data_IF_080023443342
#
_entry.id   IF_080023443342
#
_cell.length_a   1.000
_cell.length_b   1.000
_cell.length_c   1.000
_cell.angle_alpha   90.00
_cell.angle_beta   90.00
_cell.angle_gamma   90.00
#
_symmetry.space_group_name_H-M   'P 1'
#
loop_
_entity.id
_entity.type
_entity.pdbx_description
1 polymer ?
#
# COMPACT_ATOMS: atom_id res chain seq x y z
N UNK A 1 -18.07 36.26 -37.21
CA UNK A 1 -18.55 35.02 -37.27
C UNK A 1 -18.36 34.17 -37.67
N UNK A 2 -18.46 34.39 -38.94
CA UNK A 2 -18.27 32.71 -39.85
C UNK A 2 -16.83 32.14 -39.24
N UNK A 3 -15.67 32.96 -39.56
CA UNK A 3 -14.03 32.21 -38.97
C UNK A 3 -14.27 32.18 -37.47
N UNK A 4 -14.88 32.66 -36.99
CA UNK A 4 -14.69 32.07 -34.86
C UNK A 4 -15.46 30.66 -35.62
N UNK A 5 -16.94 30.74 -35.41
CA UNK A 5 -17.60 29.67 -35.96
C UNK A 5 -17.02 28.24 -36.19
N UNK A 6 -15.89 28.69 -37.50
CA UNK A 6 -15.39 27.12 -38.08
C UNK A 6 -14.02 27.17 -37.03
N UNK A 7 -13.50 28.46 -36.07
CA UNK A 7 -12.41 27.42 -35.22
C UNK A 7 -12.84 26.95 -34.03
N UNK A 8 -14.37 27.08 -33.68
CA UNK A 8 -14.79 26.60 -32.23
C UNK A 8 -15.18 25.26 -33.04
N UNK A 9 -15.33 24.79 -33.94
CA UNK A 9 -16.12 23.44 -34.47
C UNK A 9 -14.34 22.81 -35.08
N UNK A 10 -13.44 23.63 -35.09
CA UNK A 10 -12.01 22.45 -35.24
C UNK A 10 -11.86 22.41 -33.68
N UNK A 11 -11.82 23.31 -32.89
CA UNK A 11 -11.33 22.90 -31.59
C UNK A 11 -12.31 21.61 -31.06
N UNK A 12 -13.46 22.13 -31.02
CA UNK A 12 -14.60 20.98 -30.55
C UNK A 12 -13.91 19.24 -31.58
N UNK A 13 -13.63 19.21 -32.67
CA UNK A 13 -13.30 17.95 -33.32
C UNK A 13 -12.09 17.92 -32.63
N UNK A 14 -11.21 18.67 -32.16
CA UNK A 14 -9.60 18.15 -31.86
C UNK A 14 -9.70 17.72 -30.07
N UNK A 15 -10.77 18.58 -29.20
CA UNK A 15 -11.50 18.33 -27.93
C UNK A 15 -12.14 16.61 -28.00
N UNK A 16 -12.74 16.30 -28.90
CA UNK A 16 -13.26 15.24 -29.00
C UNK A 16 -12.22 13.90 -29.17
N UNK A 17 -11.31 14.03 -30.22
CA UNK A 17 -9.76 13.51 -30.60
C UNK A 17 -9.15 13.10 -29.25
N UNK A 18 -9.02 13.84 -28.21
CA UNK A 18 -8.36 13.76 -27.26
C UNK A 18 -9.20 13.44 -25.96
N UNK A 19 -10.02 13.47 -26.14
CA UNK A 19 -11.05 12.83 -25.38
C UNK A 19 -11.39 11.03 -25.37
N UNK A 20 -11.58 11.17 -26.95
CA UNK A 20 -11.55 9.67 -27.64
C UNK A 20 -10.28 8.84 -26.84
N UNK A 21 -8.93 9.71 -26.77
CA UNK A 21 -6.92 9.03 -26.78
C UNK A 21 -7.74 9.09 -25.37
N UNK A 22 -7.91 9.69 -23.88
CA UNK A 22 -7.94 9.17 -22.76
C UNK A 22 -8.95 8.34 -22.80
N UNK A 23 -10.21 8.73 -23.09
CA UNK A 23 -11.00 7.10 -23.17
C UNK A 23 -10.47 5.99 -23.42
N UNK A 24 -9.45 5.48 -24.09
CA UNK A 24 -8.84 4.73 -24.62
C UNK A 24 -8.02 4.20 -23.98
N UNK A 25 -7.42 4.91 -22.98
CA UNK A 25 -6.25 4.62 -21.76
C UNK A 25 -7.76 4.18 -20.87
N UNK A 26 -8.63 4.48 -20.33
CA UNK A 26 -9.57 4.29 -19.36
C UNK A 26 -8.81 4.51 -17.96
N UNK A 27 -9.32 3.76 -17.16
CA UNK A 27 -8.66 3.59 -15.76
C UNK A 27 -7.32 3.33 -15.46
N UNK A 28 -6.85 2.58 -16.88
CA UNK A 28 -4.86 1.89 -16.66
C UNK A 28 -4.22 2.81 -15.89
N UNK A 29 -4.23 4.11 -15.52
CA UNK A 29 -3.42 5.30 -15.39
C UNK A 29 -3.27 4.69 -13.63
N UNK A 30 -4.88 4.94 -13.45
CA UNK A 30 -4.91 5.03 -11.88
C UNK A 30 -4.93 3.83 -11.53
N UNK A 31 -5.47 2.70 -11.78
CA UNK A 31 -4.82 1.37 -11.39
C UNK A 31 -3.87 0.81 -11.34
N UNK A 32 -2.69 0.94 -12.01
CA UNK A 32 -1.36 0.88 -12.14
C UNK A 32 -0.74 1.69 -10.81
N UNK A 33 -1.28 3.26 -10.74
CA UNK A 33 -0.38 3.41 -9.59
C UNK A 33 -1.12 2.61 -8.40
N UNK A 34 -2.31 2.82 -7.88
CA UNK A 34 -2.99 2.33 -6.97
C UNK A 34 -2.41 1.02 -6.67
N UNK A 35 -2.01 -0.11 -7.52
CA UNK A 35 -1.22 -1.58 -7.71
C UNK A 35 0.21 -1.20 -6.81
N UNK A 36 0.96 0.06 -7.42
CA UNK A 36 2.10 0.37 -7.43
C UNK A 36 2.49 0.62 -5.75
N UNK A 37 1.09 1.65 -5.17
CA UNK A 37 1.12 2.42 -3.90
C UNK A 37 0.84 0.77 -3.09
N UNK A 38 -0.21 -0.26 -3.32
CA UNK A 38 -0.28 -1.24 -2.66
C UNK A 38 0.44 -2.17 -2.17
N UNK A 39 1.64 -2.62 -3.30
CA UNK A 39 2.86 -3.27 -3.39
C UNK A 39 3.82 -2.37 -2.26
N UNK A 40 4.03 -1.42 -2.30
CA UNK A 40 4.89 -0.34 -1.52
C UNK A 40 4.31 -1.06 -0.21
N UNK A 41 3.48 -0.37 0.01
CA UNK A 41 2.47 -0.55 1.46
C UNK A 41 2.93 -2.13 2.28
N UNK A 42 2.81 -2.83 1.24
CA UNK A 42 2.71 -4.41 1.82
C UNK A 42 4.30 -4.62 1.90
N UNK A 43 4.54 -4.41 1.15
CA UNK A 43 6.74 -4.58 1.20
C UNK A 43 6.90 -4.11 2.78
N UNK A 44 6.49 -2.39 2.60
CA UNK A 44 7.01 -1.64 4.29
C UNK A 44 6.16 -2.08 5.63
N UNK A 45 5.39 -3.43 5.16
CA UNK A 45 4.50 -3.97 6.38
C UNK A 45 5.23 -4.75 7.14
N UNK A 46 5.50 -6.07 5.82
CA UNK A 46 6.52 -6.87 6.10
C UNK A 46 8.10 -6.94 6.45
N UNK A 47 8.34 -5.41 6.01
CA UNK A 47 9.92 -5.20 7.05
C UNK A 47 9.78 -4.68 8.11
N UNK A 48 8.39 -3.57 8.34
CA UNK A 48 8.49 -3.89 9.61
C UNK A 48 7.94 -4.72 10.88
N UNK A 49 7.00 -5.63 10.10
CA UNK A 49 7.03 -7.19 10.85
C UNK A 49 8.25 -8.08 11.04
N UNK A 50 8.86 -7.97 10.01
CA UNK A 50 10.66 -9.28 10.04
C UNK A 50 11.47 -8.06 10.91
N UNK A 51 11.49 -6.66 11.22
CA UNK A 51 11.69 -6.10 12.38
C UNK A 51 11.68 -6.62 13.49
N UNK A 52 10.60 -6.07 13.93
CA UNK A 52 9.76 -6.72 15.07
C UNK A 52 9.81 -8.49 15.61
N UNK A 53 10.25 -9.78 14.36
CA UNK A 53 10.42 -10.48 14.54
C UNK A 53 11.67 -10.76 14.93
N UNK A 54 12.89 -10.19 14.59
CA UNK A 54 14.47 -9.63 14.87
C UNK A 54 14.40 -9.76 16.73
N UNK A 55 13.63 -8.84 16.92
CA UNK A 55 13.44 -8.29 18.50
C UNK A 55 12.46 -9.51 19.10
N UNK A 56 11.52 -10.12 19.13
CA UNK A 56 11.20 -10.76 19.44
C UNK A 56 12.23 -12.70 19.66
N UNK A 57 12.85 -12.56 18.48
CA UNK A 57 13.87 -13.82 18.86
C UNK A 57 14.77 -13.38 19.59
N UNK A 58 15.17 -12.00 19.91
CA UNK A 58 16.19 -11.60 20.97
C UNK A 58 15.66 -11.69 22.50
N UNK A 59 14.08 -11.50 22.60
CA UNK A 59 13.82 -11.39 23.92
C UNK A 59 13.48 -12.93 24.39
N UNK A 60 12.88 -13.83 23.49
CA UNK A 60 12.88 -15.24 23.76
C UNK A 60 14.29 -16.11 24.19
N UNK A 61 15.62 -15.49 23.14
CA UNK A 61 16.49 -15.91 23.69
C UNK A 61 17.02 -15.51 25.03
N UNK A 62 16.77 -14.04 25.35
CA UNK A 62 16.55 -13.91 26.59
C UNK A 62 16.21 -14.35 28.34
N UNK A 63 15.08 -14.49 27.41
CA UNK A 63 14.06 -15.31 28.68
C UNK A 63 14.37 -16.83 28.89
N UNK A 64 14.83 -17.62 27.43
CA UNK A 64 15.54 -18.71 28.03
C UNK A 64 16.49 -18.93 28.48
N UNK A 65 17.52 -18.21 28.73
CA UNK A 65 18.56 -18.08 29.39
C UNK A 65 18.57 -17.74 30.67
N UNK A 66 17.38 -16.94 31.40
CA UNK A 66 16.93 -16.70 32.59
C UNK A 66 16.55 -17.72 33.00
N UNK A 67 15.31 -18.62 32.21
CA UNK A 67 14.87 -19.86 32.85
C UNK A 67 15.92 -21.02 33.12
N UNK A 68 16.89 -20.83 31.84
CA UNK A 68 17.92 -22.44 32.31
C UNK A 68 18.82 -21.61 33.68
N UNK A 69 19.41 -20.30 34.50
CA UNK A 69 20.09 -19.78 34.81
C UNK A 69 19.00 -20.03 36.51
N UNK A 70 18.16 -19.51 36.29
CA UNK A 70 17.11 -20.26 37.27
C UNK A 70 16.50 -21.91 38.05
N UNK A 71 16.62 -22.29 36.67
CA UNK A 71 16.68 -23.74 36.54
C UNK A 71 17.81 -24.10 37.46
N UNK A 72 19.07 -23.97 37.25
CA UNK A 72 20.14 -24.59 37.58
C UNK A 72 20.50 -23.93 39.05
N UNK A 73 19.70 -22.92 39.78
CA UNK A 73 19.68 -22.53 40.65
C UNK A 73 18.90 -22.61 41.98
N UNK A 74 17.83 -23.59 40.76
CA UNK A 74 16.53 -23.91 41.77
C UNK A 74 17.10 -25.55 42.06
N UNK A 75 17.51 -26.11 41.48
CA UNK A 75 18.84 -27.23 41.16
C UNK A 75 19.24 -27.46 42.62
N UNK A 76 20.02 -26.22 42.90
CA UNK A 76 21.08 -26.29 44.00
C UNK A 76 20.86 -26.01 45.34
N UNK A 77 19.04 -25.04 45.55
CA UNK A 77 18.72 -24.51 46.50
C UNK A 77 17.83 -26.05 46.89
N UNK A 78 17.42 -26.59 46.16
CA UNK A 78 17.14 -27.93 46.21
C UNK A 78 17.88 -29.15 47.05
N UNK A 79 19.09 -29.28 46.39
CA UNK A 79 20.49 -30.27 47.59
C UNK A 79 20.66 -29.61 48.80
N UNK A 80 20.37 -28.03 49.03
CA UNK A 80 20.90 -27.75 50.13
C UNK A 80 20.06 -27.99 50.89
N UNK A 81 18.44 -27.85 50.71
CA UNK A 81 17.38 -27.81 51.85
C UNK A 81 17.30 -29.04 52.29
N UNK A 82 18.30 -30.28 51.38
CA UNK A 82 18.16 -31.69 52.48
C UNK A 82 19.28 -31.83 53.17
N UNK A 83 20.27 -30.81 53.75
CA UNK A 83 21.55 -30.48 54.42
C UNK A 83 20.84 -29.65 55.60
N UNK A 84 20.10 -28.66 55.74
CA UNK A 84 19.94 -27.78 56.23
C UNK A 84 19.69 -28.52 58.14
N UNK A 85 19.88 -27.76 58.73
CA UNK A 85 19.41 -27.80 60.31
C UNK A 85 18.78 -27.22 61.30
N UNK A 86 18.77 -26.02 60.51
CA UNK A 86 17.53 -25.25 61.32
C UNK A 86 16.23 -24.94 60.51
N UNK A 87 15.21 -24.90 61.37
CA UNK A 87 13.86 -24.60 60.46
C UNK A 87 13.75 -23.13 60.05
N UNK A 88 14.68 -22.24 60.33
CA UNK A 88 14.80 -20.69 59.82
C UNK A 88 15.47 -20.53 58.41
N UNK A 89 16.92 -21.46 58.50
CA UNK A 89 17.00 -22.08 57.33
C UNK A 89 16.35 -22.50 56.16
N UNK A 90 15.63 -23.28 56.85
CA UNK A 90 14.60 -24.44 55.87
C UNK A 90 13.56 -23.37 55.16
N UNK A 91 13.26 -22.65 56.36
CA UNK A 91 11.90 -21.66 55.87
C UNK A 91 12.35 -20.73 54.63
N UNK A 92 13.67 -19.91 54.88
CA UNK A 92 14.33 -19.25 54.16
C UNK A 92 14.71 -19.79 52.60
N UNK A 93 15.17 -20.80 52.57
CA UNK A 93 15.62 -22.11 51.19
C UNK A 93 14.48 -22.26 50.45
N UNK A 94 13.00 -22.13 51.26
CA UNK A 94 12.19 -22.92 50.64
C UNK A 94 11.18 -21.65 50.17
N UNK A 95 11.53 -20.77 50.69
CA UNK A 95 10.67 -19.07 50.05
C UNK A 95 11.74 -18.75 48.77
N UNK A 96 13.01 -19.48 48.51
CA UNK A 96 14.06 -18.68 47.52
C UNK A 96 13.19 -20.26 46.43
N UNK A 97 13.12 -20.61 46.96
CA UNK A 97 12.74 -22.29 45.55
C UNK A 97 11.10 -21.62 45.29
N UNK A 98 10.14 -21.47 46.13
CA UNK A 98 9.10 -20.86 45.29
C UNK A 98 8.97 -19.79 44.92
N UNK A 99 9.79 -19.06 45.35
CA UNK A 99 10.39 -17.30 44.14
C UNK A 99 11.01 -17.72 42.86
N UNK A 100 11.84 -18.64 43.06
CA UNK A 100 12.24 -18.98 41.54
C UNK A 100 11.84 -19.60 40.64
N UNK A 101 10.69 -20.73 41.51
CA UNK A 101 9.53 -21.65 40.34
C UNK A 101 8.58 -20.23 39.59
N UNK A 102 8.08 -19.21 40.78
CA UNK A 102 7.40 -18.43 40.16
C UNK A 102 7.88 -17.95 39.17
N UNK A 103 8.93 -17.34 39.30
CA UNK A 103 10.00 -16.50 37.98
C UNK A 103 9.81 -17.60 36.64
N UNK A 104 10.10 -18.27 37.01
CA UNK A 104 10.45 -19.43 35.88
C UNK A 104 9.13 -19.30 35.10
N UNK A 105 8.17 -19.83 35.74
CA UNK A 105 6.30 -19.76 35.45
C UNK A 105 5.89 -18.57 34.51
N UNK A 106 6.75 -17.31 35.09
CA UNK A 106 6.48 -16.68 34.37
C UNK A 106 7.41 -15.73 33.35
N UNK A 107 8.09 -16.47 33.24
CA UNK A 107 9.73 -16.48 31.89
C UNK A 107 8.62 -16.83 30.61
N UNK A 108 8.19 -18.44 31.30
CA UNK A 108 7.87 -19.13 30.34
C UNK A 108 6.21 -18.83 29.41
N UNK A 109 5.54 -18.05 30.42
CA UNK A 109 4.31 -17.20 29.66
C UNK A 109 4.65 -16.24 28.81
N UNK A 110 5.69 -15.68 29.36
CA UNK A 110 5.97 -14.44 28.50
C UNK A 110 6.59 -15.20 27.16
N UNK A 111 7.71 -15.82 27.36
CA UNK A 111 7.93 -16.52 25.88
C UNK A 111 7.30 -17.24 24.95
N UNK A 112 5.69 -17.80 25.54
CA UNK A 112 4.85 -18.32 25.17
C UNK A 112 3.93 -17.33 24.48
N UNK A 113 4.12 -16.08 24.90
CA UNK A 113 3.31 -15.19 24.06
C UNK A 113 4.13 -14.55 23.33
N UNK A 114 5.58 -14.57 23.16
CA UNK A 114 6.42 -13.99 21.85
C UNK A 114 6.35 -14.66 20.88
N UNK A 115 6.51 -16.13 21.26
CA UNK A 115 6.30 -17.02 20.14
C UNK A 115 5.16 -17.42 19.40
N UNK A 116 3.63 -16.87 20.31
CA UNK A 116 2.47 -16.82 19.64
C UNK A 116 2.56 -15.56 18.52
N UNK A 117 3.15 -14.32 19.19
CA UNK A 117 2.95 -13.45 18.46
C UNK A 117 4.27 -13.37 17.08
N UNK A 118 5.36 -13.92 17.51
CA UNK A 118 6.08 -14.49 15.96
C UNK A 118 5.58 -15.02 15.03
N UNK A 119 4.80 -16.15 15.66
CA UNK A 119 3.93 -17.20 14.48
C UNK A 119 2.81 -16.29 13.86
N UNK A 120 2.39 -15.40 14.17
CA UNK A 120 1.08 -14.74 13.82
C UNK A 120 2.03 -13.33 12.74
N UNK A 121 2.89 -13.05 12.98
CA UNK A 121 4.04 -11.89 11.68
C UNK A 121 4.05 -12.81 11.19
N UNK A 122 4.93 -14.24 10.97
CA UNK A 122 5.37 -14.80 9.82
C UNK A 122 4.05 -15.06 8.78
N UNK A 123 3.06 -15.25 9.77
CA UNK A 123 1.57 -16.18 8.69
C UNK A 123 1.70 -14.64 7.51
N UNK A 124 1.42 -13.52 8.18
CA UNK A 124 0.77 -12.32 8.14
C UNK A 124 1.88 -11.77 7.01
N UNK A 125 3.15 -12.17 6.91
CA UNK A 125 4.01 -12.01 5.90
C UNK A 125 4.08 -12.95 5.01
N UNK A 126 3.87 -14.16 5.14
CA UNK A 126 3.35 -15.11 3.86
C UNK A 126 2.11 -14.77 3.12
N UNK A 127 1.36 -14.29 3.88
CA UNK A 127 0.15 -13.56 3.43
C UNK A 127 0.18 -12.23 2.41
N UNK A 128 0.55 -11.11 2.80
CA UNK A 128 1.41 -10.49 2.26
C UNK A 128 2.41 -10.70 1.03
N UNK A 129 3.04 -11.50 0.98
CA UNK A 129 4.25 -12.05 0.01
C UNK A 129 3.39 -12.49 -1.09
N UNK A 130 2.21 -13.61 -0.62
CA UNK A 130 1.80 -13.88 -2.20
C UNK A 130 0.74 -12.98 -2.34
N UNK A 131 -0.16 -12.19 -1.87
CA UNK A 131 -0.40 -10.99 -2.58
C UNK A 131 0.39 -9.64 -3.09
N UNK A 132 1.20 -9.56 -2.97
CA UNK A 132 2.51 -8.87 -3.16
C UNK A 132 3.30 -9.48 -5.00
N UNK A 133 3.06 -10.59 -4.61
CA UNK A 133 3.53 -11.45 -5.94
C UNK A 133 2.36 -11.52 -7.08
N UNK A 134 0.98 -11.51 -7.01
CA UNK A 134 -0.27 -11.55 -7.20
C UNK A 134 -0.62 -10.43 -8.02
N UNK A 135 -0.28 -9.16 -7.14
CA UNK A 135 -0.32 -7.80 -7.21
C UNK A 135 0.50 -7.15 -8.49
N UNK A 136 1.87 -7.65 -8.64
CA UNK A 136 3.40 -7.47 -9.13
C UNK A 136 2.72 -7.89 -10.36
N UNK A 137 2.15 -8.99 -10.46
CA UNK A 137 2.00 -9.89 -11.75
C UNK A 137 1.13 -9.06 -12.51
N UNK A 138 0.06 -8.62 -11.80
CA UNK A 138 -1.02 -7.51 -12.36
C UNK A 138 -0.87 -6.31 -12.79
N UNK A 139 0.21 -5.85 -12.05
CA UNK A 139 1.05 -4.32 -12.16
C UNK A 139 2.01 -4.67 -13.57
N UNK A 140 2.52 -5.51 -13.72
CA UNK A 140 3.03 -5.81 -14.86
C UNK A 140 2.76 -5.67 -16.43
N UNK A 141 1.39 -6.66 -16.28
CA UNK A 141 0.63 -6.74 -16.92
C UNK A 141 0.41 -4.82 -17.62
N UNK A 142 -0.58 -4.63 -16.35
CA UNK A 142 -1.19 -3.13 -16.84
C UNK A 142 0.00 -2.07 -16.99
N UNK A 143 1.20 -2.23 -16.54
CA UNK A 143 1.83 -1.30 -17.09
C UNK A 143 2.30 -1.25 -18.57
N UNK A 144 2.32 -2.90 -19.15
CA UNK A 144 2.75 -2.97 -20.43
C UNK A 144 1.16 -2.42 -21.42
N UNK A 145 0.34 -2.66 -20.92
CA UNK A 145 -1.00 -2.28 -21.75
C UNK A 145 -0.76 -1.18 -21.89
N UNK A 146 -0.46 -0.08 -20.57
CA UNK A 146 -0.92 0.98 -20.57
C UNK A 146 0.43 1.98 -21.27
N UNK A 147 2.03 1.32 -21.42
CA UNK A 147 2.97 1.65 -22.26
C UNK A 147 2.22 1.32 -23.64
N UNK A 148 1.70 0.55 -24.13
CA UNK A 148 1.41 0.06 -25.58
C UNK A 148 0.72 1.24 -26.17
N UNK A 149 -0.71 1.48 -25.18
CA UNK A 149 -1.68 2.84 -25.03
C UNK A 149 -0.94 3.89 -25.45
N UNK A 150 0.02 4.63 -24.36
CA UNK A 150 0.34 5.36 -24.71
C UNK A 150 1.39 5.33 -26.10
N UNK A 151 1.81 4.58 -26.52
CA UNK A 151 3.40 4.61 -27.76
C UNK A 151 2.26 4.89 -29.09
N UNK A 152 1.12 4.30 -28.90
CA UNK A 152 0.21 4.61 -29.73
C UNK A 152 -0.28 6.06 -29.99
N UNK A 153 -0.44 6.15 -28.98
CA UNK A 153 -1.50 7.52 -28.93
C UNK A 153 -0.36 8.72 -28.39
N UNK A 154 0.50 9.09 -28.12
CA UNK A 154 1.31 9.91 -27.73
C UNK A 154 1.90 11.04 -28.97
N UNK A 155 2.12 10.39 -30.23
CA UNK A 155 2.43 11.60 -31.09
C UNK A 155 1.26 12.75 -31.49
N UNK A 156 0.23 11.46 -31.72
CA UNK A 156 -0.96 12.29 -32.41
C UNK A 156 -1.63 13.02 -30.63
N UNK A 157 -1.37 13.15 -30.11
CA UNK A 157 -1.92 13.53 -28.87
C UNK A 157 -0.52 15.18 -28.79
N UNK A 158 -0.07 14.65 -28.95
CA UNK A 158 0.80 16.43 -28.72
C UNK A 158 0.54 17.13 -29.74
N UNK A 159 0.48 16.49 -31.24
CA UNK A 159 0.16 17.21 -32.56
C UNK A 159 -1.14 17.78 -32.33
N UNK A 160 -2.37 16.94 -31.65
CA UNK A 160 -3.74 17.66 -31.40
C UNK A 160 -3.62 18.48 -30.59
N UNK A 161 -2.71 18.63 -29.26
CA UNK A 161 -2.33 19.94 -28.11
C UNK A 161 -2.16 20.78 -28.74
N UNK A 162 -0.48 20.86 -29.84
CA UNK A 162 -0.34 22.28 -30.43
C UNK A 162 -1.35 22.51 -31.15
N UNK A 163 -1.86 21.92 -31.67
CA UNK A 163 -3.38 22.44 -32.64
C UNK A 163 -4.37 23.17 -31.96
N UNK A 164 -4.70 22.69 -30.72
CA UNK A 164 -5.65 23.08 -29.65
C UNK A 164 -4.91 24.12 -29.34
N UNK A 165 -3.87 24.96 -28.49
CA UNK A 165 -3.54 26.02 -28.74
C UNK A 165 -3.40 27.26 -29.68
N UNK A 166 -2.72 26.91 -31.09
CA UNK A 166 -2.91 27.56 -32.19
C UNK A 166 -4.50 28.06 -32.20
N UNK A 167 -5.48 27.81 -32.11
CA UNK A 167 -6.96 27.29 -31.89
C UNK A 167 -7.10 28.40 -31.58
N UNK A 168 -7.06 28.32 -30.33
CA UNK A 168 -7.82 28.65 -28.57
C UNK A 168 -7.24 30.12 -28.53
N UNK A 169 -5.90 30.84 -29.18
CA UNK A 169 -5.24 32.13 -29.19
C UNK A 169 -5.63 32.69 -30.24
N UNK A 170 -7.10 32.34 -31.22
CA UNK A 170 -7.60 32.96 -32.05
C UNK A 170 -8.76 33.28 -31.96
N UNK A 171 -9.25 32.60 -30.76
CA UNK A 171 -10.69 32.62 -30.51
C UNK A 171 -10.86 33.70 -29.44
N UNK A 172 -11.95 34.30 -29.62
CA UNK A 172 -11.90 35.52 -28.34
C UNK A 172 -12.55 34.74 -27.38
N UNK A 173 -11.87 35.36 -25.70
CA UNK A 173 -12.07 34.95 -24.33
C UNK A 173 -13.26 35.12 -23.63
N UNK A 174 -14.44 35.60 -24.73
CA UNK A 174 -15.68 35.60 -23.98
C UNK A 174 -16.33 34.45 -24.38
N UNK A 175 -16.05 33.83 -25.82
CA UNK A 175 -17.03 33.21 -26.28
C UNK A 175 -16.08 31.31 -25.96
N UNK A 176 -14.85 31.65 -25.91
CA UNK A 176 -14.06 30.66 -25.28
C UNK A 176 -14.70 29.97 -23.94
N UNK A 177 -14.42 30.92 -22.21
CA UNK A 177 -15.16 30.51 -21.79
C UNK A 177 -16.50 29.85 -22.03
N UNK A 178 -17.46 30.60 -22.61
CA UNK A 178 -18.84 29.71 -23.19
C UNK A 178 -18.67 28.39 -23.24
N UNK A 179 -17.75 28.40 -24.50
CA UNK A 179 -17.23 27.18 -25.01
C UNK A 179 -16.64 25.90 -24.18
N UNK A 180 -16.06 26.16 -23.04
CA UNK A 180 -15.23 25.19 -22.07
C UNK A 180 -15.86 25.17 -20.91
N UNK A 181 -16.89 25.69 -20.57
CA UNK A 181 -18.42 26.02 -19.56
C UNK A 181 -19.06 24.68 -20.31
N UNK A 182 -19.37 25.22 -21.05
CA UNK A 182 -20.00 23.88 -21.76
C UNK A 182 -20.09 22.30 -22.34
N UNK A 183 -18.18 22.53 -22.34
CA UNK A 183 -17.57 22.03 -22.30
C UNK A 183 -17.83 20.65 -21.43
N UNK A 184 -17.22 21.45 -20.23
CA UNK A 184 -17.21 20.84 -19.27
C UNK A 184 -18.63 20.19 -18.43
N UNK A 185 -19.53 20.81 -18.73
CA UNK A 185 -20.85 20.27 -18.78
C UNK A 185 -21.89 19.40 -19.16
N UNK A 186 -21.11 19.15 -20.40
CA UNK A 186 -21.56 17.80 -21.34
C UNK A 186 -20.57 17.19 -21.44
N UNK A 187 -19.70 16.33 -21.12
CA UNK A 187 -19.24 15.27 -21.27
C UNK A 187 -18.42 15.27 -22.43
N UNK A 188 -17.62 16.67 -22.90
CA UNK A 188 -16.73 17.18 -24.31
C UNK A 188 -17.37 17.81 -25.10
N UNK A 189 -18.85 17.88 -25.09
CA UNK A 189 -19.52 18.69 -26.11
C UNK A 189 -19.86 20.09 -25.62
N UNK A 190 -19.07 20.87 -26.51
CA UNK A 190 -19.11 22.16 -26.16
C UNK A 190 -20.08 23.11 -27.28
N UNK A 191 -20.43 22.35 -28.82
CA UNK A 191 -21.07 22.66 -30.00
C UNK A 191 -21.77 21.27 -30.18
N UNK A 192 -23.03 21.57 -30.79
CA UNK A 192 -23.51 21.22 -31.90
C UNK A 192 -24.28 21.56 -33.30
N UNK A 193 -24.03 20.00 -33.90
CA UNK A 193 -25.01 20.98 -34.96
C UNK A 193 -26.81 20.96 -34.81
N UNK A 194 -27.19 21.93 -35.80
CA UNK A 194 -28.29 22.06 -35.60
C UNK A 194 -29.58 21.64 -36.76
N UNK A 195 -29.93 20.42 -37.37
CA UNK A 195 -30.18 19.48 -37.55
C UNK A 195 -32.08 19.92 -37.84
N UNK A 196 -32.40 20.76 -38.72
CA UNK A 196 -33.82 20.90 -38.83
C UNK A 196 -34.08 22.07 -38.26
N UNK A 197 -35.09 22.31 -36.67
CA UNK A 197 -35.43 22.66 -35.97
C UNK A 197 -35.28 22.45 -34.47
N UNK A 198 -34.42 21.58 -34.56
CA UNK A 198 -33.80 20.72 -33.10
C UNK A 198 -32.08 20.52 -33.57
N UNK A 199 -32.09 20.47 -31.98
CA UNK A 199 -30.54 20.34 -31.83
C UNK A 199 -30.25 18.56 -32.36
N UNK A 200 -29.23 18.74 -33.02
CA UNK A 200 -28.57 16.72 -33.26
C UNK A 200 -27.87 16.94 -32.04
#
# INVERSE_FOLDING_TARGET
>A
MKQTLEQLIKLQEIDHRLLEIKEHMGDLPLTVESQELEVASLQSENEQKQNRIGEIEKDIRHHEAEIEDFTTKLGKYKEQLFLVKSNKEYDAISQEIDHMKATITESEDVQLKFEEEKTEFEENIKLNTNKIATTSDSLTSNRADLQSALAETTQEKEELESNRSIIFDKIEPSLLNAYETLRNARDGVGMVSIIGKACG
#
